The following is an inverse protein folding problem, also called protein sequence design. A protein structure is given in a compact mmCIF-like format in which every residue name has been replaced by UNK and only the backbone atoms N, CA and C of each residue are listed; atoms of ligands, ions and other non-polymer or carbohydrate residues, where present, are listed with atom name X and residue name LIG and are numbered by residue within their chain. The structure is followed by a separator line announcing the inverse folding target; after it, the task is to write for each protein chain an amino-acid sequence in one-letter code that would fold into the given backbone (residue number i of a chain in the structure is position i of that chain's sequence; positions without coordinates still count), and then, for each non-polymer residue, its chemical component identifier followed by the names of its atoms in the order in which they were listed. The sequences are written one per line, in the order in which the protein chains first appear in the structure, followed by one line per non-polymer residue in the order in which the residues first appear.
data_IF_140951242032
#
_entry.id   IF_140951242032
#
_cell.length_a   1.000
_cell.length_b   1.000
_cell.length_c   1.000
_cell.angle_alpha   90.00
_cell.angle_beta   90.00
_cell.angle_gamma   90.00
#
_symmetry.space_group_name_H-M   'P 1'
#
loop_
_entity.id
_entity.type
_entity.pdbx_description
1 polymer ?
#
# COMPACT_ATOMS: atom_id res chain seq x y z
N UNK A 1 15.53 6.14 -6.90
CA UNK A 1 16.02 6.52 -8.05
C UNK A 1 16.08 5.05 -8.64
N UNK A 2 16.41 5.12 -9.98
CA UNK A 2 16.53 4.08 -10.84
C UNK A 2 17.30 3.93 -11.89
N UNK A 3 18.00 3.04 -11.65
CA UNK A 3 18.88 2.84 -13.12
C UNK A 3 18.72 3.40 -14.90
N UNK A 4 19.02 3.92 -15.18
CA UNK A 4 18.95 4.02 -16.68
C UNK A 4 18.50 2.81 -17.42
N UNK A 5 19.41 1.51 -17.37
CA UNK A 5 18.84 0.27 -18.16
C UNK A 5 17.19 0.25 -17.10
N UNK A 6 17.27 -0.22 -15.95
CA UNK A 6 15.91 -0.21 -15.31
C UNK A 6 14.51 0.77 -16.08
N UNK A 7 14.80 1.61 -16.25
CA UNK A 7 13.72 2.40 -16.71
C UNK A 7 13.70 2.30 -18.37
N UNK A 8 14.84 2.06 -18.90
CA UNK A 8 14.56 1.53 -20.79
C UNK A 8 13.88 0.02 -20.81
N UNK A 9 14.24 -0.79 -19.65
CA UNK A 9 13.63 -1.90 -20.11
C UNK A 9 11.93 -1.97 -19.68
N UNK A 10 11.29 -1.25 -18.60
CA UNK A 10 10.18 -1.01 -18.01
C UNK A 10 9.60 -0.04 -19.22
N UNK A 11 10.24 0.48 -19.89
CA UNK A 11 9.88 1.45 -20.90
C UNK A 11 9.52 0.55 -22.33
N UNK A 12 10.28 -0.35 -22.87
CA UNK A 12 10.18 -1.21 -23.57
C UNK A 12 9.30 -2.68 -22.91
N UNK A 13 9.21 -2.47 -21.58
CA UNK A 13 8.05 -4.05 -21.14
C UNK A 13 6.80 -3.03 -21.53
N UNK A 14 6.28 -1.93 -21.57
CA UNK A 14 5.33 -1.20 -22.00
C UNK A 14 5.02 -0.98 -23.03
N UNK A 15 5.98 -0.94 -24.09
CA UNK A 15 5.71 -0.70 -25.49
C UNK A 15 5.48 -2.29 -25.94
N UNK A 16 6.00 -3.42 -25.90
CA UNK A 16 5.68 -4.64 -26.15
C UNK A 16 4.23 -5.48 -25.69
N UNK A 17 3.85 -4.89 -24.35
CA UNK A 17 2.75 -4.96 -24.20
C UNK A 17 1.52 -4.24 -25.11
N UNK A 18 1.83 -3.17 -24.68
CA UNK A 18 0.59 -2.63 -25.63
C UNK A 18 0.53 -3.07 -27.73
N UNK A 19 1.75 -3.44 -27.81
CA UNK A 19 1.63 -3.89 -28.95
C UNK A 19 0.70 -5.29 -29.12
N UNK A 20 1.67 -5.99 -28.32
CA UNK A 20 0.80 -7.16 -28.02
C UNK A 20 -0.68 -7.17 -28.04
N UNK A 21 -1.01 -6.02 -27.32
CA UNK A 21 -2.67 -6.31 -27.31
C UNK A 21 -3.29 -5.30 -28.48
N UNK A 22 -2.68 -4.61 -28.96
CA UNK A 22 -3.28 -4.19 -30.51
C UNK A 22 -3.20 -5.30 -31.46
N UNK A 23 -2.26 -6.02 -31.45
CA UNK A 23 -2.32 -7.29 -32.53
C UNK A 23 -3.56 -8.75 -32.04
N UNK A 24 -4.13 -8.45 -30.85
CA UNK A 24 -5.02 -9.74 -30.92
C UNK A 24 -6.69 -9.42 -30.55
N UNK A 25 -7.44 -9.80 -30.75
CA UNK A 25 -9.41 -9.64 -30.38
C UNK A 25 -9.46 -11.06 -29.47
N UNK A 26 -10.46 -10.49 -28.60
CA UNK A 26 -11.62 -11.74 -27.59
C UNK A 26 -12.28 -12.20 -28.85
N UNK A 27 -12.51 -13.51 -29.07
CA UNK A 27 -13.67 -14.16 -29.75
C UNK A 27 -14.55 -15.10 -28.50
N UNK A 28 -15.91 -14.75 -28.56
CA UNK A 28 -16.61 -15.89 -27.90
C UNK A 28 -17.33 -17.39 -29.23
N UNK A 29 -17.98 -17.91 -28.12
CA UNK A 29 -18.45 -19.20 -28.51
C UNK A 29 -19.13 -18.87 -30.13
N UNK A 30 -19.76 -17.92 -30.27
CA UNK A 30 -20.75 -17.44 -31.28
C UNK A 30 -19.72 -17.03 -32.07
N UNK A 31 -18.38 -16.54 -32.49
CA UNK A 31 -17.65 -16.42 -33.35
C UNK A 31 -17.73 -14.29 -33.06
N UNK A 32 -18.27 -13.63 -32.16
CA UNK A 32 -18.25 -12.42 -32.22
C UNK A 32 -16.78 -11.82 -31.82
N UNK A 33 -16.42 -11.47 -32.34
CA UNK A 33 -14.49 -10.44 -32.05
C UNK A 33 -14.79 -8.73 -31.68
N UNK A 34 -14.22 -8.94 -30.39
CA UNK A 34 -13.72 -7.41 -29.75
C UNK A 34 -12.61 -7.37 -29.69
N UNK A 35 -12.12 -6.23 -30.39
CA UNK A 35 -10.36 -5.51 -29.76
C UNK A 35 -10.19 -5.57 -28.37
N UNK A 36 -9.06 -6.52 -28.14
CA UNK A 36 -8.24 -6.84 -26.65
C UNK A 36 -7.95 -5.26 -26.17
N UNK A 37 -7.47 -4.68 -27.37
CA UNK A 37 -6.70 -3.31 -26.86
C UNK A 37 -7.82 -2.31 -26.17
N UNK A 38 -9.06 -1.95 -26.99
CA UNK A 38 -10.22 -1.66 -26.25
C UNK A 38 -11.25 -2.18 -25.00
N UNK A 39 -11.32 -3.55 -24.87
CA UNK A 39 -11.51 -4.00 -23.65
C UNK A 39 -10.27 -3.09 -22.23
N UNK A 40 -8.72 -3.23 -22.97
CA UNK A 40 -8.07 -3.27 -21.90
C UNK A 40 -8.11 -1.95 -21.18
N UNK A 41 -8.57 -1.10 -22.23
CA UNK A 41 -8.35 0.44 -22.11
C UNK A 41 -9.84 1.25 -21.73
N UNK A 42 -10.76 0.46 -21.88
CA UNK A 42 -11.83 0.83 -21.14
C UNK A 42 -11.98 -0.22 -19.83
N UNK A 43 -11.19 -0.89 -19.05
CA UNK A 43 -11.37 -1.97 -17.53
C UNK A 43 -10.55 -1.43 -16.90
N UNK A 44 -11.08 -1.99 -15.34
CA UNK A 44 -9.86 -1.67 -14.83
C UNK A 44 -8.13 -2.04 -14.94
N UNK A 45 -8.21 -2.99 -15.89
CA UNK A 45 -6.88 -3.06 -16.55
C UNK A 45 -6.15 -1.64 -16.81
N UNK A 46 -6.64 -0.97 -17.24
CA UNK A 46 -6.48 0.74 -17.48
C UNK A 46 -6.10 1.39 -16.13
N UNK A 47 -5.08 0.96 -15.56
CA UNK A 47 -3.80 1.92 -14.27
C UNK A 47 -5.10 3.38 -13.84
N UNK A 48 -5.65 4.20 -14.88
CA UNK A 48 -6.30 5.68 -14.36
C UNK A 48 -8.00 4.83 -14.41
N UNK A 49 -8.44 4.06 -14.23
CA UNK A 49 -9.69 3.36 -14.44
C UNK A 49 -9.54 2.57 -13.36
N UNK A 50 -8.52 2.08 -12.84
CA UNK A 50 -8.23 1.36 -12.04
C UNK A 50 -8.13 2.22 -10.66
N UNK A 51 -7.73 3.17 -10.95
CA UNK A 51 -7.53 4.77 -9.63
C UNK A 51 -9.08 5.17 -9.17
N UNK A 52 -9.58 5.36 -10.42
CA UNK A 52 -11.09 5.99 -10.54
C UNK A 52 -12.16 4.97 -9.62
N UNK A 53 -11.75 3.69 -9.92
CA UNK A 53 -12.49 2.77 -9.29
C UNK A 53 -12.10 2.42 -8.14
N UNK A 54 -10.95 2.31 -7.15
CA UNK A 54 -10.44 2.04 -5.50
C UNK A 54 -10.78 3.97 -5.14
N UNK A 55 -10.73 4.63 -5.53
CA UNK A 55 -11.27 6.21 -4.90
C UNK A 55 -12.82 5.92 -4.70
N UNK A 56 -13.48 5.75 -5.97
CA UNK A 56 -14.56 5.60 -5.80
C UNK A 56 -15.27 4.90 -4.88
N UNK A 57 -14.74 3.48 -4.53
CA UNK A 57 -14.69 2.44 -3.22
C UNK A 57 -14.54 2.92 -1.99
N UNK A 58 -13.44 3.72 -1.76
CA UNK A 58 -13.12 4.27 -0.23
C UNK A 58 -13.78 5.23 0.05
N UNK A 59 -14.45 6.17 -1.46
CA UNK A 59 -15.49 7.36 -0.31
C UNK A 59 -17.03 6.33 -0.18
N UNK A 60 -16.86 5.47 -1.04
CA UNK A 60 -18.29 4.31 -0.74
C UNK A 60 -18.10 3.96 1.03
N UNK A 61 -17.37 3.47 0.75
CA UNK A 61 -17.12 3.05 2.78
C UNK A 61 -16.71 4.12 3.22
N UNK A 62 -16.14 5.23 2.93
CA UNK A 62 -16.42 6.21 4.22
C UNK A 62 -17.44 6.82 4.75
N UNK A 63 -18.73 7.14 3.29
CA UNK A 63 -20.36 7.05 3.36
C UNK A 63 -20.78 6.35 4.66
N UNK A 64 -20.68 5.07 4.36
CA UNK A 64 -21.11 3.84 5.26
C UNK A 64 -20.94 3.59 6.47
N UNK A 65 -19.29 4.32 6.37
CA UNK A 65 -18.97 4.13 8.17
C UNK A 65 -19.28 5.07 8.84
N UNK A 66 -19.73 6.17 7.97
CA UNK A 66 -20.28 7.67 8.80
C UNK A 66 -21.72 7.43 9.24
N UNK A 67 -22.51 6.38 8.33
CA UNK A 67 -23.83 6.17 8.41
C UNK A 67 -23.80 4.80 9.40
N UNK A 68 -23.10 4.39 9.58
CA UNK A 68 -23.23 2.85 10.95
C UNK A 68 -22.36 3.27 11.69
N UNK A 69 -21.68 4.65 12.08
CA UNK A 69 -21.08 4.73 13.47
C UNK A 69 -19.72 4.50 13.60
N UNK A 70 -19.02 3.82 12.19
CA UNK A 70 -17.47 3.37 12.76
C UNK A 70 -16.36 4.23 11.92
N UNK A 71 -15.21 4.58 12.74
CA UNK A 71 -14.37 5.27 13.07
C UNK A 71 -12.63 4.94 11.77
N UNK A 72 -12.71 5.80 10.96
CA UNK A 72 -11.28 5.87 10.13
C UNK A 72 -9.96 5.48 10.90
N UNK A 73 -9.10 4.97 10.38
CA UNK A 73 -7.65 4.66 11.22
C UNK A 73 -6.85 4.64 9.71
N UNK A 74 -5.76 5.41 9.93
CA UNK A 74 -4.54 5.29 9.14
C UNK A 74 -3.21 4.74 9.43
N UNK A 75 -2.91 3.43 9.39
CA UNK A 75 -1.57 3.33 9.72
C UNK A 75 -0.51 2.65 8.77
N UNK A 76 0.60 3.31 9.43
CA UNK A 76 1.92 2.77 8.59
C UNK A 76 2.66 1.60 8.87
N UNK A 77 2.79 0.57 8.68
CA UNK A 77 3.75 -0.81 8.86
C UNK A 77 4.98 -0.52 8.12
N UNK A 78 6.11 -1.31 8.60
CA UNK A 78 7.11 -0.88 8.55
C UNK A 78 8.20 -2.09 8.81
N UNK A 79 9.21 -2.55 7.91
CA UNK A 79 10.03 -3.88 8.01
C UNK A 79 11.10 -3.16 9.07
N UNK A 80 11.60 -4.26 10.11
CA UNK A 80 13.05 -4.12 10.97
C UNK A 80 14.05 -3.82 9.88
N UNK A 81 14.84 -2.96 10.52
CA UNK A 81 16.40 -2.40 9.86
C UNK A 81 17.08 -3.28 9.12
N UNK A 82 16.92 -4.67 9.15
CA UNK A 82 18.18 -5.72 8.55
C UNK A 82 16.89 -6.01 7.15
N UNK A 83 15.64 -5.75 6.93
CA UNK A 83 15.14 -5.96 5.52
C UNK A 83 15.66 -4.43 4.70
N UNK A 84 16.27 -3.74 4.94
CA UNK A 84 16.46 -2.42 4.18
C UNK A 84 17.68 -1.86 4.32
N UNK A 85 18.26 -2.56 2.81
CA UNK A 85 19.48 -2.30 1.84
C UNK A 85 20.22 -0.96 1.93
N UNK A 86 19.48 0.00 1.96
CA UNK A 86 20.15 1.48 2.55
C UNK A 86 19.57 2.47 3.79
N UNK A 87 20.22 2.77 4.53
CA UNK A 87 19.97 4.04 5.20
C UNK A 87 19.08 5.33 4.57
N UNK A 88 18.33 6.30 5.29
CA UNK A 88 17.58 7.15 4.96
C UNK A 88 18.39 8.37 4.16
N UNK A 89 19.72 8.41 4.52
CA UNK A 89 20.98 8.86 3.67
C UNK A 89 21.26 8.52 2.05
N UNK A 90 20.73 7.20 2.05
CA UNK A 90 21.49 6.68 0.64
C UNK A 90 22.56 6.03 1.33
N UNK A 91 23.06 5.62 2.29
CA UNK A 91 24.33 4.79 2.86
C UNK A 91 24.12 3.52 2.59
N UNK A 92 24.88 2.33 2.48
CA UNK A 92 24.31 0.95 3.02
C UNK A 92 24.79 0.67 4.41
N UNK A 93 23.23 -0.32 4.54
CA UNK A 93 23.10 -0.60 5.82
C UNK A 93 23.99 -1.53 6.17
N UNK A 94 24.93 -1.72 7.40
CA UNK A 94 25.60 -2.50 7.58
C UNK A 94 24.46 -3.81 8.28
N UNK A 95 23.05 -3.99 8.66
CA UNK A 95 22.65 -5.02 9.03
C UNK A 95 21.72 -5.25 8.21
N UNK A 96 21.70 -4.87 7.10
CA UNK A 96 20.97 -5.62 5.95
C UNK A 96 21.19 -6.89 5.67
N UNK A 97 20.28 -7.79 5.98
CA UNK A 97 20.12 -9.77 5.87
C UNK A 97 20.08 -10.05 4.11
N UNK A 98 20.46 -9.05 3.45
CA UNK A 98 20.56 -9.40 1.99
C UNK A 98 18.62 -9.86 1.53
N UNK A 99 17.63 -9.11 2.41
CA UNK A 99 16.42 -9.80 2.00
C UNK A 99 16.07 -9.18 0.69
N UNK A 100 15.16 -9.67 -0.06
CA UNK A 100 14.56 -8.87 -1.11
C UNK A 100 12.82 -8.24 -1.05
N UNK A 101 12.69 -7.73 -1.61
CA UNK A 101 11.27 -7.02 -1.64
C UNK A 101 10.47 -7.96 -1.69
N UNK A 102 10.54 -9.17 -2.02
CA UNK A 102 9.89 -10.09 -2.00
C UNK A 102 9.37 -11.38 -0.21
N UNK A 103 10.66 -10.98 0.32
CA UNK A 103 10.94 -11.53 1.20
C UNK A 103 10.35 -10.74 2.73
N UNK A 104 10.73 -9.36 2.34
CA UNK A 104 9.68 -7.83 3.43
C UNK A 104 8.68 -8.47 3.21
N UNK A 105 7.82 -8.36 1.72
CA UNK A 105 6.67 -8.37 1.48
C UNK A 105 5.48 -9.95 2.39
N UNK A 106 6.81 -11.03 2.36
CA UNK A 106 6.17 -12.37 2.98
C UNK A 106 6.29 -12.26 4.73
N UNK A 107 7.44 -11.52 5.00
CA UNK A 107 7.21 -10.77 6.91
C UNK A 107 6.08 -9.91 6.87
N UNK A 108 5.92 -9.08 6.24
CA UNK A 108 4.38 -8.14 6.55
C UNK A 108 3.55 -9.13 6.28
N UNK A 109 3.15 -10.29 5.43
CA UNK A 109 1.63 -10.72 4.96
C UNK A 109 2.01 -11.69 6.45
N UNK A 110 2.66 -12.61 6.59
CA UNK A 110 2.82 -13.01 8.22
C UNK A 110 2.69 -12.56 9.21
N UNK A 111 3.10 -11.01 9.49
CA UNK A 111 3.11 -10.06 10.60
C UNK A 111 1.46 -9.57 10.85
N UNK A 112 1.16 -9.82 9.72
CA UNK A 112 -0.71 -9.37 9.47
C UNK A 112 -1.68 -10.66 9.50
N UNK A 113 -1.37 -11.94 9.48
CA UNK A 113 -1.81 -12.92 9.27
C UNK A 113 -2.00 -12.79 10.88
N UNK A 114 -0.86 -12.99 11.95
CA UNK A 114 -0.97 -12.92 13.30
C UNK A 114 -1.66 -11.76 13.54
N UNK A 115 -1.97 -10.72 13.57
CA UNK A 115 -2.78 -9.71 13.84
C UNK A 115 -3.86 -9.67 13.72
N UNK A 116 -4.64 -10.15 12.08
CA UNK A 116 -5.83 -10.83 11.99
C UNK A 116 -6.66 -11.75 13.12
N UNK A 117 -5.77 -13.06 13.13
CA UNK A 117 -5.88 -14.29 14.13
C UNK A 117 -5.99 -13.59 15.46
N UNK A 118 -5.05 -12.49 16.18
CA UNK A 118 -5.57 -11.67 17.34
C UNK A 118 -6.66 -11.06 17.43
N UNK A 119 -7.28 -10.45 16.65
CA UNK A 119 -8.66 -9.65 16.59
C UNK A 119 -9.63 -10.21 16.30
N UNK A 120 -9.47 -11.26 15.70
CA UNK A 120 -10.44 -12.66 15.69
C UNK A 120 -10.85 -13.43 16.95
N UNK A 121 -9.80 -13.70 17.91
CA UNK A 121 -9.88 -14.27 18.96
C UNK A 121 -10.74 -13.42 20.19
N UNK A 122 -10.07 -11.99 19.96
CA UNK A 122 -10.77 -10.66 20.82
C UNK A 122 -12.52 -10.48 19.83
N UNK A 123 -13.07 -10.79 18.81
CA UNK A 123 -13.95 -11.06 17.98
C UNK A 123 -14.29 -9.35 17.77
N UNK A 124 -13.22 -8.81 17.33
CA UNK A 124 -12.81 -7.12 16.77
C UNK A 124 -12.60 -7.69 15.36
N UNK A 125 -13.79 -6.57 14.72
CA UNK A 125 -14.07 -6.87 13.04
C UNK A 125 -13.12 -5.34 12.45
N UNK A 126 -12.51 -5.61 11.80
CA UNK A 126 -11.78 -4.58 11.06
C UNK A 126 -11.80 -4.84 9.03
N UNK A 127 -12.34 -3.83 8.89
CA UNK A 127 -12.12 -3.84 7.37
C UNK A 127 -11.32 -2.37 6.53
N UNK A 128 -11.32 -2.61 5.64
CA UNK A 128 -10.54 -1.30 4.85
C UNK A 128 -9.79 -2.00 3.45
N UNK A 129 -8.49 -1.28 3.26
CA UNK A 129 -7.81 -1.20 2.15
C UNK A 129 -6.09 -0.61 2.57
N UNK A 130 -5.45 -1.75 1.59
CA UNK A 130 -3.78 -1.72 1.96
C UNK A 130 -3.11 -1.41 0.66
N UNK A 131 -2.43 -0.91 0.74
CA UNK A 131 -1.18 -0.18 -0.38
C UNK A 131 0.16 -0.68 0.32
N UNK A 132 1.11 -1.29 -0.29
CA UNK A 132 2.15 -1.63 -0.41
C UNK A 132 3.06 -0.54 -1.38
N UNK A 133 3.69 0.45 -0.44
CA UNK A 133 5.20 0.82 -0.99
C UNK A 133 6.22 0.66 -1.33
N UNK A 134 7.10 0.90 -2.32
CA UNK A 134 8.65 0.76 -2.04
C UNK A 134 9.14 1.78 -0.89
N UNK A 135 9.81 1.67 0.04
CA UNK A 135 10.85 2.79 0.07
C UNK A 135 11.72 3.38 -1.18
N UNK A 136 12.64 3.99 -0.33
CA UNK A 136 13.51 4.19 -1.65
C UNK A 136 14.75 3.70 -1.86
N UNK A 137 14.94 2.37 -1.29
CA UNK A 137 16.16 1.49 -1.29
C UNK A 137 15.11 0.23 -1.84
N UNK A 138 13.76 0.25 -2.49
CA UNK A 138 13.25 -0.98 -2.24
C UNK A 138 12.78 -2.18 -2.01
N UNK A 139 12.66 -1.37 -0.45
CA UNK A 139 11.97 -2.47 0.98
C UNK A 139 10.59 -1.84 1.15
N UNK A 140 9.68 -2.74 1.14
CA UNK A 140 8.06 -2.80 0.83
C UNK A 140 7.39 -2.30 2.36
N UNK A 141 6.98 -1.39 2.63
CA UNK A 141 6.04 -0.51 3.39
C UNK A 141 4.53 -0.83 3.46
N UNK A 142 3.80 -0.71 4.23
CA UNK A 142 2.18 -0.68 4.08
C UNK A 142 1.40 0.37 4.67
N UNK A 143 0.63 1.03 3.54
CA UNK A 143 -0.03 1.90 4.62
C UNK A 143 -1.45 1.00 4.65
N UNK A 144 -2.65 1.37 5.32
CA UNK A 144 -3.65 0.99 5.36
C UNK A 144 -4.52 1.96 6.42
N UNK A 145 -5.89 1.90 4.89
CA UNK A 145 -7.11 2.98 5.86
C UNK A 145 -8.02 1.57 6.66
N UNK A 146 -8.04 1.84 7.62
CA UNK A 146 -8.44 0.68 8.26
C UNK A 146 -9.65 0.96 9.05
N UNK A 147 -11.32 0.63 8.89
CA UNK A 147 -12.39 1.25 9.40
C UNK A 147 -12.94 0.03 10.74
N UNK A 148 -13.46 0.37 12.13
CA UNK A 148 -13.81 -0.54 13.04
C UNK A 148 -14.55 0.55 13.71
N UNK A 149 -15.18 -0.31 15.04
CA UNK A 149 -16.09 0.69 15.82
C UNK A 149 -15.28 1.22 17.11
N UNK A 150 -15.83 2.66 17.45
CA UNK A 150 -14.93 3.88 18.27
C UNK A 150 -14.39 2.90 19.56
N UNK A 151 -15.21 1.94 20.30
CA UNK A 151 -14.24 1.51 21.16
C UNK A 151 -13.65 0.53 21.16
N UNK A 152 -13.54 -0.04 19.50
CA UNK A 152 -12.25 -0.82 18.98
C UNK A 152 -10.62 -0.27 19.25
N UNK A 153 -10.74 1.15 18.94
CA UNK A 153 -10.02 1.84 18.04
C UNK A 153 -8.32 1.52 19.07
N UNK A 154 -8.76 1.89 20.24
CA UNK A 154 -7.61 1.87 21.17
C UNK A 154 -7.02 0.38 21.39
N UNK A 155 -7.43 -0.35 21.61
CA UNK A 155 -6.99 -2.08 21.41
C UNK A 155 -6.58 -2.53 19.94
N UNK A 156 -7.27 -1.89 19.06
CA UNK A 156 -6.94 -2.51 17.96
C UNK A 156 -5.36 -1.85 17.49
N UNK A 157 -4.84 -0.23 17.52
CA UNK A 157 -3.87 0.09 17.77
C UNK A 157 -2.99 -0.84 18.80
N UNK A 158 -3.22 -1.43 19.83
CA UNK A 158 -2.07 -1.75 20.89
C UNK A 158 -1.85 -3.51 20.28
N UNK A 159 -2.70 -4.19 19.42
CA UNK A 159 -2.59 -4.78 19.03
C UNK A 159 -1.91 -4.88 18.05
N UNK A 160 -1.61 -4.48 17.33
CA UNK A 160 -1.03 -4.03 15.33
C UNK A 160 0.42 -3.68 15.98
N UNK A 161 0.60 -2.52 17.26
CA UNK A 161 1.65 -1.95 17.73
C UNK A 161 2.67 -3.51 18.12
N UNK A 162 1.55 -4.17 19.40
CA UNK A 162 2.58 -4.96 19.91
C UNK A 162 3.44 -6.27 19.39
N UNK A 163 2.29 -6.65 17.70
CA UNK A 163 2.98 -7.69 17.32
C UNK A 163 4.20 -7.10 16.01
N UNK A 164 4.66 -5.16 15.89
CA UNK A 164 5.05 -4.85 14.89
C UNK A 164 6.07 -4.50 15.44
N UNK A 165 5.88 -4.41 16.84
CA UNK A 165 7.32 -4.27 17.49
C UNK A 165 7.81 -5.47 18.42
N UNK A 166 7.45 -6.60 17.75
CA UNK A 166 7.93 -7.68 18.13
C UNK A 166 9.35 -8.30 17.91
N UNK A 167 9.28 -8.22 16.83
CA UNK A 167 10.50 -8.52 16.34
C UNK A 167 11.91 -7.07 16.03
N UNK A 168 13.05 -7.51 16.40
CA UNK A 168 14.12 -6.60 16.63
C UNK A 168 13.84 -5.47 17.51
N UNK A 169 12.84 -5.45 18.98
CA UNK A 169 12.26 -4.50 19.92
C UNK A 169 13.67 -3.97 20.40
N UNK A 170 14.75 -4.42 20.31
CA UNK A 170 16.30 -3.63 21.05
C UNK A 170 16.35 -2.72 19.65
N UNK A 171 15.73 -2.12 18.72
CA UNK A 171 15.75 -0.83 17.89
C UNK A 171 15.12 0.13 18.20
N UNK A 172 14.04 -0.04 18.83
CA UNK A 172 12.84 0.87 19.29
C UNK A 172 13.12 1.75 20.60
N UNK A 173 14.78 2.39 20.83
CA UNK A 173 14.58 2.94 21.57
C UNK A 173 14.58 4.12 21.64
N UNK A 174 13.36 5.03 20.72
CA UNK A 174 13.16 6.01 20.62
C UNK A 174 11.78 6.56 20.29
N UNK A 175 11.40 7.42 20.34
CA UNK A 175 9.75 7.45 20.18
C UNK A 175 9.83 7.60 18.57
N UNK A 176 10.98 8.05 18.24
CA UNK A 176 10.99 8.18 16.29
C UNK A 176 11.28 6.97 15.85
N UNK A 177 11.95 5.76 16.32
CA UNK A 177 12.11 4.69 15.61
C UNK A 177 10.95 3.77 16.01
N UNK A 178 10.15 4.05 17.17
CA UNK A 178 8.66 3.79 17.53
C UNK A 178 7.98 3.73 16.56
N UNK A 179 7.69 5.14 15.97
CA UNK A 179 7.07 5.76 14.96
C UNK A 179 7.25 5.24 13.74
N UNK A 180 8.66 5.04 13.50
CA UNK A 180 9.19 4.50 12.28
C UNK A 180 8.61 3.40 12.21
N UNK A 181 8.43 2.13 12.90
CA UNK A 181 8.36 1.12 12.78
C UNK A 181 6.52 0.74 12.87
N UNK A 182 6.11 1.41 13.15
CA UNK A 182 4.37 1.47 13.37
C UNK A 182 3.78 3.20 13.64
N UNK A 183 3.05 3.47 12.93
CA UNK A 183 2.28 4.78 12.90
C UNK A 183 0.54 4.18 12.79
N UNK A 184 0.34 4.89 13.69
CA UNK A 184 -1.32 5.17 14.05
C UNK A 184 -1.32 6.74 13.98
N UNK A 185 -2.61 7.38 13.19
CA UNK A 185 -3.02 8.24 12.91
C UNK A 185 -4.95 8.20 12.55
N UNK A 186 -5.34 9.00 13.32
CA UNK A 186 -7.09 9.01 13.67
C UNK A 186 -7.64 9.91 11.78
N UNK A 187 -8.38 9.64 11.60
CA UNK A 187 -8.58 9.80 10.39
C UNK A 187 -9.93 11.43 11.10
N UNK A 188 -9.19 12.34 10.54
CA UNK A 188 -9.97 13.66 11.27
C UNK A 188 -11.08 14.17 10.08
N UNK A 189 -12.13 13.84 9.94
CA UNK A 189 -13.18 14.55 8.91
C UNK A 189 -13.05 15.87 8.40
N UNK A 190 -12.41 16.89 9.51
CA UNK A 190 -12.62 17.87 8.84
C UNK A 190 -11.56 18.66 8.74
N UNK A 191 -10.45 17.71 8.60
CA UNK A 191 -8.47 18.08 7.74
C UNK A 191 -8.37 16.97 7.06
N UNK A 192 -9.85 16.27 6.46
CA UNK A 192 -9.66 15.99 5.11
C UNK A 192 -10.25 14.50 5.07
N UNK A 193 -10.80 14.04 3.52
CA UNK A 193 -11.57 12.53 3.31
C UNK A 193 -11.39 11.71 3.72
N UNK A 194 -11.38 10.32 4.33
CA UNK A 194 -10.46 9.31 4.64
C UNK A 194 -9.67 8.99 3.01
N UNK A 195 -10.59 9.42 1.85
CA UNK A 195 -10.33 9.43 0.68
C UNK A 195 -8.86 9.66 0.44
N UNK A 196 -8.75 11.31 1.12
CA UNK A 196 -7.69 12.45 0.86
C UNK A 196 -6.16 11.76 1.49
N UNK A 197 -6.37 10.42 2.91
CA UNK A 197 -5.70 10.01 3.61
C UNK A 197 -4.80 9.15 2.94
N UNK A 198 -5.05 8.59 1.63
CA UNK A 198 -4.64 6.77 1.09
C UNK A 198 -4.46 7.42 -0.10
N UNK A 199 -5.29 8.78 -0.81
CA UNK A 199 -4.90 9.36 -2.15
C UNK A 199 -4.06 8.94 -2.53
N UNK A 200 -2.53 9.88 -1.85
CA UNK A 200 -1.43 9.90 -2.43
C UNK A 200 -0.92 8.56 -2.90
N UNK A 201 -0.88 8.02 -1.89
CA UNK A 201 -0.63 6.44 -1.76
C UNK A 201 -1.16 5.34 -3.01
N UNK A 202 -2.72 5.75 -2.99
CA UNK A 202 -3.29 4.64 -4.26
C UNK A 202 -2.82 5.67 -5.54
N UNK A 203 -2.60 6.85 -6.24
CA UNK A 203 -1.98 7.30 -7.26
C UNK A 203 -0.64 6.72 -7.38
N UNK A 204 0.58 7.09 -6.46
CA UNK A 204 1.54 6.27 -6.63
C UNK A 204 1.82 4.86 -6.80
N UNK A 205 1.09 3.91 -5.96
CA UNK A 205 1.10 2.58 -6.73
C UNK A 205 0.30 2.33 -8.29
N UNK A 206 -0.21 3.31 -8.40
CA UNK A 206 -1.02 3.03 -9.54
C UNK A 206 -0.62 3.01 -11.06
N UNK A 207 -0.41 4.45 -10.83
CA UNK A 207 0.15 5.32 -12.19
C UNK A 207 0.95 6.67 -12.03
N UNK A 208 1.08 6.85 -10.98
CA UNK A 208 2.25 8.29 -10.32
C UNK A 208 1.16 9.53 -10.90
N UNK A 209 -0.08 9.39 -11.45
CA UNK A 209 -0.77 10.65 -11.41
C UNK A 209 -0.88 11.79 -10.51
N UNK A 210 -0.45 12.70 -11.26
CA UNK A 210 -0.71 14.35 -10.16
C UNK A 210 0.63 14.24 -9.05
N UNK A 211 1.76 13.33 -9.37
CA UNK A 211 2.72 13.31 -8.64
C UNK A 211 3.63 14.88 -9.09
N UNK A 212 3.78 15.39 -9.88
CA UNK A 212 5.02 15.93 -10.98
C UNK A 212 5.24 17.23 -9.64
N UNK A 213 6.67 17.15 -9.24
CA UNK A 213 7.32 17.90 -8.59
C UNK A 213 7.12 17.78 -6.93
N UNK A 214 6.51 16.46 -6.60
CA UNK A 214 6.36 16.00 -5.02
C UNK A 214 7.43 15.07 -4.82
N UNK A 215 8.54 15.86 -4.24
CA UNK A 215 9.57 14.61 -3.69
C UNK A 215 8.98 14.24 -2.08
N UNK A 216 9.13 13.18 -1.73
CA UNK A 216 8.64 12.13 -0.69
C UNK A 216 9.68 11.86 0.56
N UNK A 217 9.71 12.06 1.42
CA UNK A 217 10.71 11.67 2.86
C UNK A 217 10.72 10.34 3.03
N UNK A 218 9.91 9.63 2.40
CA UNK A 218 9.54 7.63 2.68
C UNK A 218 9.98 7.39 1.32
N UNK A 219 9.80 7.56 -0.02
CA UNK A 219 10.61 7.03 -1.13
C UNK A 219 11.53 7.97 -2.07
N UNK A 220 11.98 8.97 -1.43
CA UNK A 220 12.64 9.74 -1.84
C UNK A 220 12.60 10.60 -3.35
#
# INVERSE_FOLDING_TARGET
YASKNCVTDWREQKRRTREFLKGLDLEDEDGNRISLIEKFDGSVANPAIRRCELMTRIRGFENICNELGYVGEFYTLTAPSKYHATTKAGYRNSKWNGASPSDTQNYLTGLWARIRAKLHREEIRIFGIRVAEPHHDGTPHWHMLMFMLPEDVERVRLIIRDYAWEEDRHELKSDKAKKARFHAEAIDPEKGSATGYVAKYISKNIDGYALDGETDDESG
#
